data_IF_713427769187
#
_entry.id   IF_713427769187
#
_cell.length_a   1.000
_cell.length_b   1.000
_cell.length_c   1.000
_cell.angle_alpha   90.00
_cell.angle_beta   90.00
_cell.angle_gamma   90.00
#
_symmetry.space_group_name_H-M   'P 1'
#
loop_
_entity.id
_entity.type
_entity.pdbx_description
1 polymer ?
#
# COMPACT_ATOMS: atom_id res chain seq x y z
N UNK A 1 56.58 -47.21 -44.60
CA UNK A 1 55.05 -46.00 -45.05
C UNK A 1 54.51 -46.31 -44.26
N UNK A 2 54.29 -46.31 -42.61
CA UNK A 2 53.70 -46.87 -41.70
C UNK A 2 52.32 -45.13 -41.54
N UNK A 3 51.14 -45.39 -41.51
CA UNK A 3 50.24 -44.36 -42.07
C UNK A 3 49.20 -44.29 -40.20
N UNK A 4 49.78 -43.49 -40.00
CA UNK A 4 49.77 -43.13 -38.38
C UNK A 4 48.23 -42.68 -38.47
N UNK A 5 47.27 -43.48 -37.94
CA UNK A 5 45.63 -43.08 -37.90
C UNK A 5 45.12 -42.55 -36.82
N UNK A 6 45.06 -41.31 -36.58
CA UNK A 6 44.56 -40.44 -35.63
C UNK A 6 43.19 -40.68 -35.50
N UNK A 7 43.01 -41.10 -34.01
CA UNK A 7 41.34 -41.09 -33.63
C UNK A 7 41.10 -39.81 -33.69
N UNK A 8 39.52 -39.61 -34.52
CA UNK A 8 38.89 -38.22 -34.15
C UNK A 8 38.23 -38.89 -33.29
N UNK A 9 38.00 -38.43 -31.67
CA UNK A 9 37.39 -38.53 -30.75
C UNK A 9 37.76 -37.37 -30.07
N UNK A 10 36.34 -36.93 -29.77
CA UNK A 10 36.10 -36.34 -28.67
C UNK A 10 35.89 -34.68 -29.36
N UNK A 11 34.53 -34.28 -29.40
CA UNK A 11 33.86 -33.15 -29.19
C UNK A 11 32.16 -33.48 -29.14
N UNK A 12 31.62 -34.03 -28.50
CA UNK A 12 30.74 -33.98 -27.72
C UNK A 12 30.53 -32.90 -27.07
N UNK A 13 30.20 -31.74 -27.29
CA UNK A 13 29.63 -30.75 -26.49
C UNK A 13 28.97 -31.12 -25.49
N UNK A 14 28.31 -31.20 -24.79
CA UNK A 14 27.26 -31.52 -24.11
C UNK A 14 25.97 -29.89 -24.08
N UNK A 15 25.19 -29.57 -25.07
CA UNK A 15 24.23 -28.68 -24.94
C UNK A 15 22.70 -29.26 -24.39
N UNK A 16 23.14 -29.30 -23.08
CA UNK A 16 22.00 -29.44 -22.18
C UNK A 16 21.53 -28.79 -21.60
N UNK A 17 22.53 -27.21 -20.82
CA UNK A 17 22.62 -26.53 -19.65
C UNK A 17 21.81 -25.23 -20.24
N UNK A 18 20.80 -24.75 -21.39
CA UNK A 18 20.34 -23.73 -21.58
C UNK A 18 18.92 -23.67 -21.43
N UNK A 19 18.41 -24.57 -21.23
CA UNK A 19 16.87 -25.01 -20.69
C UNK A 19 16.52 -25.17 -19.08
N UNK A 20 17.48 -25.63 -18.70
CA UNK A 20 17.56 -25.88 -17.49
C UNK A 20 17.59 -24.57 -16.41
N UNK A 21 18.89 -23.90 -16.82
CA UNK A 21 19.14 -22.52 -16.29
C UNK A 21 17.94 -21.39 -16.42
N UNK A 22 17.31 -21.38 -17.39
CA UNK A 22 15.95 -20.52 -18.02
C UNK A 22 14.81 -20.85 -16.76
N UNK A 23 14.60 -22.09 -16.57
CA UNK A 23 13.24 -23.11 -15.76
C UNK A 23 13.60 -22.23 -14.34
N UNK A 24 15.09 -22.56 -13.75
CA UNK A 24 15.69 -22.43 -12.89
C UNK A 24 15.38 -20.79 -12.54
N UNK A 25 15.54 -20.22 -13.20
CA UNK A 25 15.48 -18.66 -13.06
C UNK A 25 14.02 -18.22 -13.16
N UNK A 26 12.66 -18.82 -14.17
CA UNK A 26 11.65 -18.60 -14.24
C UNK A 26 10.96 -19.13 -12.43
N UNK A 27 11.57 -19.99 -11.89
CA UNK A 27 10.98 -20.55 -10.88
C UNK A 27 11.16 -19.62 -9.66
N UNK A 28 12.44 -19.23 -9.56
CA UNK A 28 12.95 -18.32 -8.60
C UNK A 28 12.30 -16.81 -8.57
N UNK A 29 12.14 -16.44 -9.57
CA UNK A 29 11.63 -15.10 -10.28
C UNK A 29 9.49 -15.74 -9.70
N UNK A 30 9.13 -16.60 -9.88
CA UNK A 30 7.64 -16.69 -9.44
C UNK A 30 7.67 -17.33 -8.24
N UNK A 31 8.65 -18.24 -7.17
CA UNK A 31 8.56 -18.14 -5.97
C UNK A 31 8.78 -16.76 -5.34
N UNK A 32 9.56 -15.66 -5.64
CA UNK A 32 9.96 -14.23 -5.23
C UNK A 32 8.19 -14.01 -5.26
N UNK A 33 7.77 -13.49 -6.81
CA UNK A 33 6.85 -12.95 -6.91
C UNK A 33 5.68 -13.56 -5.60
N UNK A 34 5.35 -14.91 -5.59
CA UNK A 34 4.47 -15.16 -4.84
C UNK A 34 4.92 -14.97 -3.13
N UNK A 35 5.59 -14.68 -3.00
CA UNK A 35 6.65 -14.13 -1.23
C UNK A 35 6.09 -12.93 -1.24
N UNK A 36 5.87 -12.10 -1.95
CA UNK A 36 5.75 -10.40 -2.15
C UNK A 36 4.16 -10.62 -2.58
N UNK A 37 3.66 -11.38 -3.10
CA UNK A 37 1.85 -11.19 -2.81
C UNK A 37 1.67 -11.53 -1.77
N UNK A 38 1.67 -12.54 -1.03
CA UNK A 38 2.02 -13.21 -0.05
C UNK A 38 1.95 -12.12 1.40
N UNK A 39 3.45 -11.79 1.09
CA UNK A 39 3.68 -10.96 2.16
C UNK A 39 2.54 -9.57 2.21
N UNK A 40 2.48 -8.96 0.93
CA UNK A 40 1.51 -7.66 0.78
C UNK A 40 -0.18 -7.77 1.43
N UNK A 41 -0.51 -9.30 0.87
CA UNK A 41 -1.63 -9.47 1.32
C UNK A 41 -1.60 -9.90 2.88
N UNK A 42 -0.67 -10.33 3.73
CA UNK A 42 -0.72 -10.57 4.86
C UNK A 42 -0.51 -9.28 6.31
N UNK A 43 -0.09 -8.24 5.17
CA UNK A 43 0.12 -7.26 6.03
C UNK A 43 -0.89 -5.75 5.55
N UNK A 44 -1.84 -5.99 5.08
CA UNK A 44 -3.10 -5.64 4.09
C UNK A 44 -4.26 -6.38 5.31
N UNK A 45 -4.14 -7.95 5.32
CA UNK A 45 -5.36 -8.51 6.31
C UNK A 45 -5.00 -7.83 7.68
N UNK A 46 -3.89 -7.85 8.20
CA UNK A 46 -3.70 -7.65 9.65
C UNK A 46 -3.45 -7.06 9.87
N UNK A 47 -4.83 -5.70 10.93
CA UNK A 47 -4.51 -4.74 11.58
C UNK A 47 -3.70 -4.97 12.62
N UNK A 48 -2.82 -3.88 13.21
CA UNK A 48 -1.97 -4.12 14.19
C UNK A 48 -2.41 -3.32 15.50
N UNK A 49 -3.53 -2.05 15.20
CA UNK A 49 -4.68 -1.33 16.19
C UNK A 49 -5.81 -1.61 15.05
N UNK A 50 -6.46 -0.90 15.75
CA UNK A 50 -7.52 -0.30 15.14
C UNK A 50 -8.02 0.96 16.39
N UNK A 51 -8.97 1.62 15.90
CA UNK A 51 -9.46 2.58 16.76
C UNK A 51 -10.56 3.78 16.13
N UNK A 52 -10.68 5.01 16.57
CA UNK A 52 -11.74 5.80 16.75
C UNK A 52 -11.12 7.28 16.68
N UNK A 53 -11.04 8.15 15.67
CA UNK A 53 -10.50 9.73 15.90
C UNK A 53 -11.24 10.91 15.25
N UNK A 54 -11.93 11.49 16.21
CA UNK A 54 -12.88 12.43 15.98
C UNK A 54 -12.34 14.21 15.73
N UNK A 55 -12.17 14.68 15.03
CA UNK A 55 -12.20 16.30 14.69
C UNK A 55 -12.86 16.67 13.59
N UNK A 56 -12.28 17.97 13.03
CA UNK A 56 -12.25 18.57 11.69
C UNK A 56 -11.89 18.37 10.27
N UNK A 57 -12.72 17.95 9.55
CA UNK A 57 -11.86 17.19 8.55
C UNK A 57 -11.67 18.30 7.23
N UNK A 58 -10.47 18.66 7.54
CA UNK A 58 -9.49 19.60 7.02
C UNK A 58 -9.41 20.04 5.11
N UNK A 59 -9.05 18.28 4.71
CA UNK A 59 -8.79 18.36 3.01
C UNK A 59 -8.96 16.97 3.06
N UNK A 60 -8.81 16.65 2.16
CA UNK A 60 -9.37 15.52 1.25
C UNK A 60 -9.05 15.26 0.22
N UNK A 61 -8.39 14.43 -0.66
CA UNK A 61 -7.90 14.56 -2.28
C UNK A 61 -6.80 13.00 -2.17
N UNK A 62 -7.35 12.73 -4.06
CA UNK A 62 -6.53 11.99 -4.48
C UNK A 62 -5.79 12.40 -4.88
N UNK A 63 -4.50 11.32 -4.47
CA UNK A 63 -2.66 11.92 -4.72
C UNK A 63 -2.23 10.56 -5.32
N UNK A 64 -0.85 10.97 -6.40
CA UNK A 64 -0.50 10.21 -6.88
C UNK A 64 -0.20 9.52 -8.30
N UNK A 65 1.54 9.67 -8.56
CA UNK A 65 1.72 9.66 -9.88
C UNK A 65 1.22 8.45 -10.72
N UNK A 66 1.30 7.19 -10.51
CA UNK A 66 1.32 6.10 -10.69
C UNK A 66 0.29 5.39 -10.21
N UNK A 67 0.14 5.01 -9.37
CA UNK A 67 -0.75 5.14 -8.23
C UNK A 67 -1.57 6.01 -7.88
N UNK A 68 -3.03 5.79 -7.72
CA UNK A 68 -3.91 7.17 -6.95
C UNK A 68 -4.57 6.59 -5.72
N UNK A 69 -3.79 7.25 -4.55
CA UNK A 69 -4.38 7.20 -3.31
C UNK A 69 -5.35 8.14 -3.08
N UNK A 70 -6.83 7.74 -2.17
CA UNK A 70 -7.32 8.79 -1.29
C UNK A 70 -6.81 9.18 -0.20
N UNK A 71 -6.34 10.20 0.15
CA UNK A 71 -5.68 10.93 1.55
C UNK A 71 -6.31 12.48 1.96
N UNK A 72 -6.60 11.74 3.47
CA UNK A 72 -7.21 13.09 3.94
C UNK A 72 -6.65 13.72 5.59
N UNK A 73 -6.97 14.50 5.53
CA UNK A 73 -6.13 15.60 6.53
C UNK A 73 -7.08 16.18 8.09
N UNK A 74 -7.33 15.18 9.08
CA UNK A 74 -8.02 15.73 10.26
C UNK A 74 -7.34 16.56 11.36
N UNK A 75 -8.00 17.86 11.46
CA UNK A 75 -7.65 18.03 12.71
C UNK A 75 -7.79 17.78 14.15
N UNK A 76 -7.37 17.26 14.80
CA UNK A 76 -7.88 16.49 16.09
C UNK A 76 -8.76 17.51 17.13
N UNK A 77 -7.61 18.80 17.52
CA UNK A 77 -8.13 19.78 18.30
C UNK A 77 -7.84 21.19 18.02
N UNK A 78 -8.74 22.13 18.43
CA UNK A 78 -8.73 23.44 17.98
C UNK A 78 -8.84 24.13 19.20
N UNK A 79 -7.54 24.33 19.43
CA UNK A 79 -7.51 24.89 20.97
C UNK A 79 -6.80 26.51 20.63
N UNK A 80 -7.51 27.52 21.12
CA UNK A 80 -6.51 28.92 21.10
C UNK A 80 -5.57 28.99 21.42
N UNK A 81 -4.59 29.64 20.34
CA UNK A 81 -3.46 29.56 20.73
C UNK A 81 -2.13 28.36 20.66
N UNK A 82 -2.87 27.34 19.97
CA UNK A 82 -1.96 26.15 19.60
C UNK A 82 -2.15 26.09 18.44
N UNK A 83 -1.10 25.03 17.95
CA UNK A 83 -1.32 24.33 16.48
C UNK A 83 -2.40 23.50 16.38
N UNK A 84 -2.97 23.11 15.39
CA UNK A 84 -3.79 21.64 15.58
C UNK A 84 -3.15 20.77 15.09
N UNK A 85 -3.10 19.79 15.75
CA UNK A 85 -2.77 18.56 15.60
C UNK A 85 -3.41 17.76 14.40
N UNK A 86 -2.55 17.85 13.50
CA UNK A 86 -2.95 17.22 12.07
C UNK A 86 -2.65 15.73 11.99
N UNK A 87 -3.89 14.86 11.90
CA UNK A 87 -3.59 13.58 11.70
C UNK A 87 -3.96 13.40 9.96
N UNK A 88 -3.32 12.60 9.48
CA UNK A 88 -2.81 11.97 7.87
C UNK A 88 -3.34 10.55 8.03
N UNK A 89 -4.55 10.14 7.24
CA UNK A 89 -5.22 9.06 6.81
C UNK A 89 -4.97 8.90 5.23
N UNK A 90 -4.97 7.66 4.91
CA UNK A 90 -5.57 7.05 3.60
C UNK A 90 -7.04 5.97 3.62
N UNK A 91 -7.25 6.11 2.79
CA UNK A 91 -8.88 5.44 2.37
C UNK A 91 -8.61 4.60 1.15
N UNK A 92 -9.48 3.01 1.42
CA UNK A 92 -8.67 2.29 0.39
C UNK A 92 -10.21 1.87 -0.67
N UNK A 93 -11.47 1.96 0.62
CA UNK A 93 -12.93 1.85 0.38
C UNK A 93 -13.42 3.01 -0.85
N UNK A 94 -13.75 3.01 -2.13
CA UNK A 94 -14.52 4.32 -2.49
C UNK A 94 -15.67 4.71 -2.37
N UNK A 95 -16.30 3.96 -1.74
CA UNK A 95 -17.55 4.28 -0.90
C UNK A 95 -17.60 5.28 0.28
N UNK A 96 -16.16 5.08 1.63
CA UNK A 96 -16.02 5.11 2.23
C UNK A 96 -15.08 7.08 1.77
N UNK A 97 -14.55 7.10 0.53
CA UNK A 97 -13.80 8.51 0.38
C UNK A 97 -15.13 9.23 -0.25
N UNK A 98 -16.04 8.77 -0.71
CA UNK A 98 -17.26 9.55 -0.99
C UNK A 98 -17.54 10.17 -0.27
N UNK A 99 -17.89 9.22 1.09
CA UNK A 99 -18.47 9.82 1.97
C UNK A 99 -17.68 10.64 2.54
N UNK A 100 -16.50 10.88 2.72
CA UNK A 100 -15.50 11.50 3.56
C UNK A 100 -15.50 12.74 2.51
N UNK A 101 -15.57 12.86 1.24
CA UNK A 101 -15.21 14.07 0.28
C UNK A 101 -16.38 14.91 0.50
N UNK A 102 -17.60 14.03 0.85
CA UNK A 102 -18.54 14.90 1.19
C UNK A 102 -18.93 15.75 2.38
N UNK A 103 -18.03 14.95 3.63
CA UNK A 103 -17.97 15.67 4.85
C UNK A 103 -16.68 16.54 5.05
N UNK A 104 -16.08 17.04 3.77
CA UNK A 104 -15.12 18.55 4.31
C UNK A 104 -15.48 19.66 4.29
N UNK A 105 -14.67 20.14 5.90
CA UNK A 105 -14.68 21.37 6.67
C UNK A 105 -15.64 20.97 7.63
N UNK A 106 -16.03 19.62 8.08
CA UNK A 106 -17.23 19.16 9.33
C UNK A 106 -16.78 18.70 10.24
N UNK A 107 -17.00 18.41 11.24
CA UNK A 107 -16.48 18.04 12.21
C UNK A 107 -17.00 15.95 12.39
N UNK A 108 -16.06 15.59 12.19
CA UNK A 108 -16.24 13.77 11.88
C UNK A 108 -15.55 12.99 13.19
N UNK A 109 -16.37 11.76 13.11
CA UNK A 109 -16.07 10.30 13.17
C UNK A 109 -15.45 9.57 12.82
N UNK A 110 -14.32 9.05 12.71
CA UNK A 110 -13.71 8.18 11.97
C UNK A 110 -13.07 6.92 12.19
N UNK A 111 -13.73 5.79 12.06
CA UNK A 111 -13.13 3.91 12.43
C UNK A 111 -11.78 3.93 11.45
N UNK A 112 -10.35 3.51 11.89
CA UNK A 112 -9.23 3.36 11.41
C UNK A 112 -8.79 2.37 12.09
N UNK A 113 -7.92 1.40 10.90
CA UNK A 113 -7.10 0.13 10.88
C UNK A 113 -5.79 0.73 10.98
N UNK A 114 -4.63 0.52 11.64
CA UNK A 114 -3.51 0.54 11.20
C UNK A 114 -2.17 -0.61 10.85
N UNK A 115 -2.15 -0.32 9.92
CA UNK A 115 -1.09 -1.42 9.21
C UNK A 115 0.05 -1.21 9.19
N UNK A 116 1.08 -1.19 9.72
CA UNK A 116 2.68 -1.20 9.53
C UNK A 116 3.16 -2.25 8.77
N UNK A 117 4.31 -1.33 8.11
CA UNK A 117 4.77 -2.40 7.03
C UNK A 117 3.83 -2.52 5.72
N UNK A 118 3.03 -1.53 5.17
CA UNK A 118 2.39 -1.14 4.09
C UNK A 118 3.71 -1.35 2.80
N UNK A 119 4.12 -2.07 2.09
CA UNK A 119 5.00 -2.38 1.12
C UNK A 119 5.25 -1.23 0.02
N UNK A 120 4.24 -0.32 -0.24
CA UNK A 120 4.29 0.53 -1.10
C UNK A 120 3.43 1.82 -1.34
N UNK A 121 3.70 3.42 -1.27
CA UNK A 121 2.71 3.93 -1.37
C UNK A 121 1.69 3.95 -2.26
N UNK A 122 1.44 2.74 -3.31
CA UNK A 122 0.26 2.16 -3.89
C UNK A 122 -0.93 1.73 -2.89
N UNK A 123 -0.57 1.33 -1.95
CA UNK A 123 -1.91 1.38 -0.90
C UNK A 123 -2.51 2.25 0.09
N UNK A 124 -1.47 3.73 -0.12
CA UNK A 124 -2.13 4.46 0.81
C UNK A 124 -0.22 5.08 1.23
N UNK A 125 -0.60 6.91 1.58
CA UNK A 125 0.60 6.88 1.70
C UNK A 125 1.21 7.16 3.93
N UNK A 126 0.15 6.96 4.06
CA UNK A 126 0.20 6.76 5.52
C UNK A 126 -0.06 5.47 5.73
N UNK A 127 -0.08 5.01 7.19
CA UNK A 127 -0.30 3.47 7.86
C UNK A 127 -1.87 3.55 8.54
N UNK A 128 -2.30 4.29 8.55
CA UNK A 128 -3.60 4.75 9.37
C UNK A 128 -4.44 4.86 8.10
N UNK A 129 -5.45 3.69 7.96
CA UNK A 129 -6.64 3.38 6.46
C UNK A 129 -8.02 3.26 7.47
N UNK A 130 -8.73 4.61 7.18
CA UNK A 130 -9.84 4.66 7.30
C UNK A 130 -10.94 3.95 6.52
N UNK A 131 -12.22 3.18 7.15
CA UNK A 131 -12.76 2.20 6.77
C UNK A 131 -13.65 2.68 6.80
N UNK A 132 -14.29 3.26 7.87
CA UNK A 132 -15.80 3.52 8.39
C UNK A 132 -16.00 5.45 9.05
N UNK A 133 -16.91 5.77 8.28
CA UNK A 133 -17.21 7.25 8.60
C UNK A 133 -18.28 6.72 9.69
N UNK A 134 -17.93 7.29 11.35
CA UNK A 134 -19.00 6.61 12.50
C UNK A 134 -20.11 7.68 12.42
N UNK A 135 -19.22 9.46 12.73
CA UNK A 135 -20.42 10.32 12.63
C UNK A 135 -20.32 11.57 11.73
N UNK A 136 -21.33 12.18 11.38
CA UNK A 136 -21.11 13.22 10.55
C UNK A 136 -21.83 14.39 11.08
N UNK A 137 -21.42 15.31 11.93
CA UNK A 137 -21.53 16.38 12.50
C UNK A 137 -22.06 17.71 11.51
N UNK A 138 -23.09 18.00 11.34
CA UNK A 138 -24.42 18.97 10.37
C UNK A 138 -24.12 20.35 10.74
N UNK A 139 -23.59 20.63 12.37
CA UNK A 139 -23.31 21.87 13.08
C UNK A 139 -22.65 22.71 12.08
N UNK A 140 -22.75 24.32 12.46
CA UNK A 140 -22.12 24.99 11.81
C UNK A 140 -20.65 25.00 12.13
N UNK A 141 -19.43 25.19 11.55
CA UNK A 141 -17.93 24.99 11.40
C UNK A 141 -17.81 25.90 13.16
N UNK A 142 -17.43 25.09 14.22
CA UNK A 142 -17.13 25.86 15.62
C UNK A 142 -16.29 27.16 15.18
N UNK A 143 -16.86 28.18 15.38
CA UNK A 143 -16.40 29.69 15.41
C UNK A 143 -15.16 29.51 16.23
N UNK A 144 -13.80 30.01 15.76
CA UNK A 144 -12.65 30.13 16.01
C UNK A 144 -12.96 31.32 17.32
#
# INVERSE_FOLDING_TARGET
MTRIEVPNSALRSGGSGRGRGKRLVFLVVLVAAAGIAAWTWLTLSWSYSDGERAGVLQKFSRRGWLCKTDEGELAMYIVAGIAPQVWNFSVRDPQVADQISKAVGRHVQLHYTEHPGVPSTCFGDTRYFVDRVLTVDNGPPASP
#
